data_IF_557842211037
#
_entry.id   IF_557842211037
#
_cell.length_a   1.000
_cell.length_b   1.000
_cell.length_c   1.000
_cell.angle_alpha   90.00
_cell.angle_beta   90.00
_cell.angle_gamma   90.00
#
_symmetry.space_group_name_H-M   'P 1'
#
loop_
_entity.id
_entity.type
_entity.pdbx_description
1 polymer ?
#
# COMPACT_ATOMS: atom_id res chain seq x y z
N UNK A 1 -5.30 -24.70 -30.56
CA UNK A 1 -4.66 -24.74 -28.75
C UNK A 1 -6.05 -24.17 -28.56
N UNK A 2 -7.05 -24.73 -27.78
CA UNK A 2 -7.95 -24.15 -27.30
C UNK A 2 -8.51 -22.90 -26.88
N UNK A 3 -8.80 -22.14 -27.24
CA UNK A 3 -8.68 -20.52 -27.00
C UNK A 3 -10.20 -20.27 -25.97
N UNK A 4 -10.23 -21.28 -25.18
CA UNK A 4 -11.63 -21.31 -24.42
C UNK A 4 -10.75 -20.92 -23.01
N UNK A 5 -9.57 -20.74 -22.18
CA UNK A 5 -9.02 -20.95 -21.14
C UNK A 5 -8.65 -19.77 -20.78
N UNK A 6 -8.36 -18.66 -21.65
CA UNK A 6 -7.72 -17.77 -21.52
C UNK A 6 -8.75 -16.68 -21.03
N UNK A 7 -9.90 -16.75 -21.49
CA UNK A 7 -11.26 -16.14 -20.64
C UNK A 7 -11.14 -15.98 -19.37
N UNK A 8 -11.32 -17.24 -18.84
CA UNK A 8 -11.33 -17.46 -16.98
C UNK A 8 -9.94 -16.55 -16.21
N UNK A 9 -9.39 -15.59 -17.25
CA UNK A 9 -8.20 -14.76 -16.69
C UNK A 9 -8.66 -13.66 -16.82
N UNK A 10 -9.75 -13.11 -17.16
CA UNK A 10 -9.99 -11.86 -17.10
C UNK A 10 -9.89 -11.21 -15.92
N UNK A 11 -10.20 -10.43 -16.12
CA UNK A 11 -10.28 -8.89 -14.86
C UNK A 11 -11.84 -8.63 -15.14
N UNK A 12 -12.68 -8.78 -13.98
CA UNK A 12 -14.15 -8.51 -14.40
C UNK A 12 -14.58 -6.59 -14.17
N UNK A 13 -13.77 -6.84 -14.74
CA UNK A 13 -13.75 -4.82 -14.77
C UNK A 13 -13.25 -5.14 -16.81
N UNK A 14 -14.12 -4.42 -17.50
CA UNK A 14 -14.15 -4.73 -19.16
C UNK A 14 -13.27 -3.62 -19.91
N UNK A 15 -12.26 -4.29 -20.28
CA UNK A 15 -11.59 -3.26 -21.24
C UNK A 15 -11.99 -2.57 -22.53
N UNK A 16 -11.32 -1.46 -22.91
CA UNK A 16 -12.09 -1.17 -24.45
C UNK A 16 -11.52 -2.32 -25.28
N UNK A 17 -11.81 -2.19 -26.73
CA UNK A 17 -11.31 -2.77 -27.79
C UNK A 17 -9.83 -3.08 -28.28
N UNK A 18 -9.22 -1.32 -27.83
CA UNK A 18 -7.89 -1.08 -27.96
C UNK A 18 -6.97 -1.21 -26.63
N UNK A 19 -7.54 -1.44 -25.63
CA UNK A 19 -6.85 -2.11 -24.82
C UNK A 19 -6.41 -3.72 -24.63
N UNK A 20 -7.83 -4.58 -25.01
CA UNK A 20 -7.94 -5.85 -25.19
C UNK A 20 -7.19 -6.25 -26.43
N UNK A 21 -7.07 -5.42 -27.45
CA UNK A 21 -6.26 -5.84 -28.81
C UNK A 21 -4.85 -5.29 -28.22
N UNK A 22 -4.49 -4.68 -27.03
CA UNK A 22 -2.80 -4.64 -27.19
C UNK A 22 -2.54 -6.01 -26.05
N UNK A 23 -3.27 -5.84 -25.22
CA UNK A 23 -3.05 -7.38 -24.47
C UNK A 23 -3.02 -8.24 -25.00
N UNK A 24 -3.82 -9.27 -26.06
CA UNK A 24 -3.45 -10.06 -26.28
C UNK A 24 -2.34 -9.97 -27.34
N UNK A 25 -2.10 -8.87 -28.28
CA UNK A 25 -1.18 -8.56 -29.21
C UNK A 25 0.59 -9.27 -28.09
N UNK A 26 0.25 -8.49 -27.02
CA UNK A 26 1.31 -8.52 -26.11
C UNK A 26 1.97 -9.72 -25.71
N UNK A 27 0.65 -10.30 -24.94
CA UNK A 27 0.45 -11.86 -24.59
C UNK A 27 0.98 -12.93 -25.29
N UNK A 28 0.63 -13.06 -26.74
CA UNK A 28 0.82 -13.82 -28.49
C UNK A 28 2.22 -13.36 -27.97
N UNK A 29 3.47 -12.82 -27.84
CA UNK A 29 4.87 -12.04 -28.48
C UNK A 29 5.67 -12.65 -27.02
N UNK A 30 4.79 -12.67 -25.73
CA UNK A 30 5.52 -13.20 -24.89
C UNK A 30 5.84 -14.78 -24.57
N UNK A 31 7.51 -14.43 -24.60
CA UNK A 31 8.20 -16.12 -24.08
C UNK A 31 7.05 -15.89 -22.54
N UNK A 32 7.82 -17.69 -22.04
CA UNK A 32 7.48 -17.96 -20.99
C UNK A 32 8.41 -16.60 -19.55
N UNK A 33 9.39 -16.59 -20.11
CA UNK A 33 10.50 -16.03 -19.66
C UNK A 33 10.41 -14.52 -18.63
N UNK A 34 9.23 -13.86 -19.75
CA UNK A 34 8.62 -12.37 -19.61
C UNK A 34 7.22 -12.60 -19.20
N UNK A 35 6.51 -13.77 -19.11
CA UNK A 35 5.62 -13.91 -18.20
C UNK A 35 5.71 -14.44 -17.07
N UNK A 36 6.92 -14.79 -16.54
CA UNK A 36 7.61 -14.95 -15.14
C UNK A 36 7.83 -13.81 -14.72
N UNK A 37 8.54 -12.69 -15.38
CA UNK A 37 9.10 -11.65 -15.02
C UNK A 37 8.39 -10.80 -14.70
N UNK A 38 7.07 -10.87 -15.35
CA UNK A 38 5.86 -9.68 -15.27
C UNK A 38 4.82 -10.79 -13.74
N UNK A 39 5.55 -11.25 -12.97
CA UNK A 39 4.82 -11.59 -12.24
C UNK A 39 5.77 -11.07 -10.69
N UNK A 40 7.06 -10.45 -11.15
CA UNK A 40 8.05 -10.40 -10.21
C UNK A 40 7.80 -8.61 -10.16
N UNK A 41 7.99 -8.27 -8.54
CA UNK A 41 7.61 -6.84 -7.99
C UNK A 41 9.19 -6.90 -7.78
N UNK A 42 9.97 -6.68 -7.61
CA UNK A 42 11.45 -6.55 -6.75
C UNK A 42 11.37 -4.75 -6.39
N UNK A 43 11.84 -4.39 -4.94
CA UNK A 43 12.06 -3.55 -4.33
C UNK A 43 13.54 -3.14 -4.89
N UNK A 44 14.96 -3.65 -5.31
CA UNK A 44 15.53 -3.12 -5.92
C UNK A 44 16.67 -4.09 -6.89
N UNK A 45 16.98 -3.83 -7.59
CA UNK A 45 18.24 -4.45 -8.67
C UNK A 45 19.32 -5.51 -7.98
N UNK A 46 18.95 -6.42 -6.94
CA UNK A 46 19.04 -7.49 -6.15
C UNK A 46 18.78 -8.44 -4.99
N UNK A 47 19.39 -8.46 -3.76
CA UNK A 47 18.56 -9.00 -2.93
C UNK A 47 18.00 -8.73 -2.04
N UNK A 48 17.12 -8.90 -1.20
CA UNK A 48 15.97 -8.10 0.16
C UNK A 48 17.41 -7.98 1.09
N UNK A 49 18.59 -8.61 1.22
CA UNK A 49 19.18 -8.87 2.09
C UNK A 49 19.56 -7.44 2.65
N UNK A 50 19.88 -6.21 2.48
CA UNK A 50 20.29 -5.61 2.84
C UNK A 50 18.81 -4.03 3.33
N UNK A 51 17.77 -4.41 3.61
CA UNK A 51 16.60 -3.77 3.91
C UNK A 51 17.11 -2.49 5.05
N UNK A 52 18.09 -2.29 5.60
CA UNK A 52 18.37 -1.17 6.52
C UNK A 52 19.34 -0.96 5.94
N UNK A 53 19.90 -0.77 4.49
CA UNK A 53 20.79 -0.17 4.03
C UNK A 53 20.39 1.10 2.38
N UNK A 54 19.06 0.62 2.40
CA UNK A 54 18.81 0.74 1.07
C UNK A 54 18.43 2.35 1.00
N UNK A 55 18.12 2.83 1.99
CA UNK A 55 16.95 4.43 2.40
C UNK A 55 18.14 5.32 1.67
N UNK A 56 19.39 5.37 2.23
CA UNK A 56 20.93 6.41 2.22
C UNK A 56 21.58 6.48 0.40
N UNK A 57 21.08 5.18 -0.43
CA UNK A 57 21.42 5.40 -1.64
C UNK A 57 20.39 4.47 -2.57
N UNK A 58 19.67 5.07 -2.79
CA UNK A 58 18.57 4.73 -4.06
C UNK A 58 19.13 4.31 -5.12
N UNK A 59 18.63 2.88 -5.85
CA UNK A 59 19.36 2.63 -7.16
C UNK A 59 19.45 3.36 -8.40
N UNK A 60 20.59 3.81 -9.11
CA UNK A 60 20.75 4.45 -10.26
C UNK A 60 20.19 3.42 -11.48
N UNK A 61 19.50 4.48 -12.98
CA UNK A 61 18.95 3.66 -13.93
C UNK A 61 19.49 2.68 -14.31
N UNK A 62 21.18 2.79 -14.59
CA UNK A 62 21.92 1.89 -14.84
C UNK A 62 22.19 0.78 -14.30
N UNK A 63 21.63 0.63 -12.90
CA UNK A 63 21.79 -0.46 -12.13
C UNK A 63 20.15 -1.48 -12.49
N UNK A 64 19.58 -0.79 -12.32
CA UNK A 64 18.56 -1.22 -13.18
C UNK A 64 18.32 -1.81 -14.64
N UNK A 65 18.96 -0.52 -15.48
CA UNK A 65 18.79 -1.23 -16.65
C UNK A 65 19.49 -2.76 -16.64
N UNK A 66 20.62 -2.89 -16.15
CA UNK A 66 21.65 -4.19 -15.77
C UNK A 66 21.07 -5.48 -15.50
N UNK A 67 19.88 -5.40 -15.04
CA UNK A 67 18.84 -5.90 -14.19
C UNK A 67 18.25 -6.26 -15.04
N UNK A 68 17.37 -5.33 -15.61
CA UNK A 68 16.06 -5.95 -16.76
C UNK A 68 16.66 -5.97 -17.96
N UNK A 69 17.93 -6.00 -18.14
CA UNK A 69 18.38 -7.16 -19.09
C UNK A 69 18.73 -8.61 -18.78
N UNK A 70 18.66 -8.56 -16.99
CA UNK A 70 19.20 -10.41 -17.26
C UNK A 70 17.83 -10.86 -17.11
N UNK A 71 16.49 -10.33 -16.25
CA UNK A 71 15.05 -10.77 -16.10
C UNK A 71 14.78 -9.01 -16.68
N UNK A 72 13.13 -9.79 -17.46
CA UNK A 72 12.14 -9.32 -18.34
C UNK A 72 11.36 -9.15 -17.06
N UNK A 73 11.60 -8.50 -15.99
CA UNK A 73 10.33 -8.12 -15.22
C UNK A 73 10.08 -7.01 -16.04
N UNK A 74 8.50 -7.04 -15.27
CA UNK A 74 6.87 -6.54 -15.72
C UNK A 74 6.97 -5.38 -14.70
N UNK A 75 7.40 -4.81 -13.66
CA UNK A 75 7.26 -4.17 -12.30
C UNK A 75 8.44 -3.81 -11.71
N UNK A 76 8.51 -2.54 -11.17
CA UNK A 76 9.11 -2.15 -9.76
C UNK A 76 9.13 -1.43 -8.46
N UNK A 77 9.08 -1.60 -7.70
CA UNK A 77 9.27 -0.90 -6.44
C UNK A 77 9.62 0.25 -6.33
N UNK A 78 9.31 1.52 -6.01
CA UNK A 78 9.62 3.01 -5.45
C UNK A 78 9.30 2.96 -3.94
N UNK A 79 10.71 3.26 -2.98
CA UNK A 79 10.18 3.72 -1.96
C UNK A 79 10.03 5.12 -1.41
N UNK A 80 10.62 5.82 -2.13
CA UNK A 80 11.03 7.30 -1.54
C UNK A 80 9.86 7.88 -2.23
N UNK A 81 9.82 8.80 -1.59
CA UNK A 81 8.72 10.42 -2.21
C UNK A 81 9.35 10.29 -3.32
N UNK A 82 8.17 10.93 -4.42
CA UNK A 82 8.36 11.07 -5.78
C UNK A 82 9.23 12.67 -5.71
N UNK A 83 10.15 12.27 -6.91
CA UNK A 83 10.89 13.46 -6.98
C UNK A 83 11.39 13.68 -8.83
N UNK A 84 11.79 14.87 -8.79
CA UNK A 84 12.40 15.12 -10.51
C UNK A 84 13.63 14.11 -11.10
N UNK A 85 14.00 13.95 -9.72
CA UNK A 85 15.19 13.03 -10.06
C UNK A 85 14.63 11.51 -10.34
N UNK A 86 13.93 11.06 -9.13
CA UNK A 86 13.26 10.03 -9.31
C UNK A 86 12.14 9.69 -11.16
N UNK A 87 11.81 11.01 -11.34
CA UNK A 87 10.72 11.05 -12.64
C UNK A 87 11.52 10.80 -13.66
N UNK A 88 12.79 11.17 -13.69
CA UNK A 88 13.78 10.94 -14.52
C UNK A 88 14.49 9.50 -15.39
N UNK A 89 14.86 8.87 -14.01
CA UNK A 89 15.11 8.03 -13.43
C UNK A 89 14.28 6.98 -14.68
N UNK A 90 12.52 7.05 -13.57
CA UNK A 90 12.14 6.12 -14.55
C UNK A 90 11.59 6.40 -15.84
N UNK A 91 11.92 7.63 -16.53
CA UNK A 91 11.65 7.76 -17.81
C UNK A 91 12.44 6.50 -18.60
N UNK A 92 14.27 6.88 -18.03
CA UNK A 92 15.36 6.28 -18.77
C UNK A 92 14.58 4.76 -18.83
N UNK A 93 14.16 4.01 -17.27
CA UNK A 93 13.71 2.79 -17.81
C UNK A 93 12.56 2.54 -18.56
N UNK A 94 11.68 3.41 -18.83
CA UNK A 94 10.22 3.11 -19.80
C UNK A 94 11.01 2.98 -20.88
N UNK A 95 11.78 3.91 -21.19
CA UNK A 95 12.40 4.04 -23.11
C UNK A 95 13.75 2.85 -23.30
N UNK A 96 14.07 2.15 -21.86
CA UNK A 96 14.62 0.92 -22.22
C UNK A 96 13.77 -0.56 -22.73
N UNK A 97 12.20 -0.30 -21.85
CA UNK A 97 11.89 -1.32 -21.48
C UNK A 97 10.64 -1.53 -23.03
N UNK A 98 10.50 -2.64 -23.45
CA UNK A 98 9.61 -2.99 -24.65
C UNK A 98 8.22 -3.07 -24.22
N UNK A 99 8.22 -3.65 -23.17
CA UNK A 99 6.74 -3.49 -22.41
C UNK A 99 6.71 -2.69 -21.32
N UNK A 100 5.49 -1.84 -21.41
CA UNK A 100 6.23 -0.35 -20.32
C UNK A 100 6.00 -1.11 -18.85
N UNK A 101 6.94 -0.31 -17.75
CA UNK A 101 7.29 -1.37 -16.68
C UNK A 101 5.78 -0.71 -15.47
N UNK A 102 5.26 -1.37 -14.53
CA UNK A 102 4.50 -0.97 -14.09
C UNK A 102 5.27 -0.49 -12.88
N UNK A 103 4.74 0.49 -11.61
CA UNK A 103 5.55 1.13 -11.09
C UNK A 103 4.37 1.44 -9.57
N UNK A 104 5.07 0.78 -8.48
CA UNK A 104 4.60 0.38 -7.48
C UNK A 104 5.07 1.29 -6.35
N UNK A 105 4.09 1.59 -5.38
CA UNK A 105 4.36 2.52 -3.98
C UNK A 105 3.94 2.16 -2.84
N UNK A 106 3.98 2.14 -1.45
CA UNK A 106 3.33 2.28 -1.00
C UNK A 106 2.74 3.65 -0.14
N UNK A 107 1.70 4.22 -0.87
CA UNK A 107 1.39 5.36 -1.49
C UNK A 107 0.27 5.55 -0.43
N UNK A 108 0.33 6.15 1.36
CA UNK A 108 -0.43 5.64 2.37
C UNK A 108 -0.50 7.51 2.98
N UNK A 109 -1.42 7.92 3.07
CA UNK A 109 -1.12 9.21 3.48
C UNK A 109 -0.84 9.32 4.65
N UNK A 110 -0.01 10.30 5.15
CA UNK A 110 0.60 10.60 6.39
C UNK A 110 2.04 9.51 6.73
N UNK A 111 2.36 8.51 6.08
CA UNK A 111 3.32 7.32 5.77
C UNK A 111 4.04 7.70 4.96
N UNK A 112 4.01 8.17 3.71
CA UNK A 112 4.65 8.46 2.45
C UNK A 112 4.55 10.06 2.79
N UNK A 113 5.92 10.27 3.69
CA UNK A 113 6.85 11.55 4.02
C UNK A 113 7.05 12.28 2.52
N UNK A 114 7.29 13.43 2.60
CA UNK A 114 7.81 14.69 3.09
C UNK A 114 9.16 14.95 2.83
N UNK A 115 9.89 13.81 2.24
CA UNK A 115 11.16 13.83 1.52
C UNK A 115 11.28 14.57 0.42
N UNK A 116 11.50 15.63 -0.05
CA UNK A 116 11.98 16.81 -0.86
C UNK A 116 10.70 16.76 -1.86
N UNK A 117 9.45 16.28 -1.53
CA UNK A 117 8.42 16.38 -2.79
C UNK A 117 7.50 17.11 -2.50
N UNK A 118 7.15 18.37 -3.97
CA UNK A 118 6.04 18.88 -4.08
C UNK A 118 4.84 18.42 -3.93
N UNK A 119 4.85 17.17 -3.96
CA UNK A 119 3.23 16.71 -3.46
C UNK A 119 2.94 17.03 -2.24
N UNK A 120 0.97 17.24 -2.28
CA UNK A 120 0.36 17.32 -1.21
C UNK A 120 0.47 16.63 -0.52
N UNK A 121 0.87 16.87 1.06
CA UNK A 121 0.85 15.89 2.25
C UNK A 121 -0.61 15.75 2.98
N UNK A 122 -1.13 14.67 3.29
CA UNK A 122 -2.45 14.58 3.84
C UNK A 122 -2.10 13.87 4.72
N UNK A 123 -3.18 13.92 5.83
CA UNK A 123 -3.77 13.49 7.30
C UNK A 123 -3.87 12.06 6.91
N UNK A 124 -2.93 11.16 7.90
CA UNK A 124 -3.58 9.95 8.28
C UNK A 124 -5.08 9.39 7.84
N UNK A 125 -5.22 7.93 7.23
CA UNK A 125 -6.57 7.61 6.92
C UNK A 125 -7.24 7.84 8.50
N UNK A 126 -6.55 7.61 9.48
CA UNK A 126 -7.72 7.94 10.91
C UNK A 126 -8.26 9.34 11.10
N UNK A 127 -7.97 10.49 10.26
CA UNK A 127 -7.93 11.80 10.01
C UNK A 127 -9.44 11.77 9.32
N UNK A 128 -9.45 10.50 8.33
CA UNK A 128 -10.61 11.04 7.32
C UNK A 128 -12.04 10.37 7.82
N UNK A 129 -11.46 9.47 8.72
CA UNK A 129 -12.52 8.61 9.30
C UNK A 129 -13.43 9.70 10.73
N UNK A 130 -12.15 10.44 11.23
CA UNK A 130 -12.66 11.48 12.73
C UNK A 130 -13.47 12.55 11.77
N UNK A 131 -12.95 13.02 10.43
CA UNK A 131 -13.86 13.95 9.59
C UNK A 131 -14.94 13.61 9.22
N UNK A 132 -15.56 12.41 9.06
CA UNK A 132 -16.67 11.48 8.28
C UNK A 132 -16.85 12.47 7.43
N UNK A 133 -16.45 13.10 6.08
CA UNK A 133 -16.48 13.41 5.50
C UNK A 133 -16.14 12.32 3.62
N UNK A 134 -17.05 11.27 3.19
CA UNK A 134 -16.77 10.64 2.12
C UNK A 134 -16.25 10.90 0.99
N UNK A 135 -16.26 12.18 0.40
CA UNK A 135 -16.14 13.23 -0.82
C UNK A 135 -14.79 13.97 -0.30
N UNK A 136 -14.23 14.13 0.81
CA UNK A 136 -13.28 15.06 1.21
C UNK A 136 -12.12 13.31 0.69
N UNK A 137 -12.48 12.74 1.42
CA UNK A 137 -11.89 11.22 1.35
C UNK A 137 -11.03 10.84 -0.11
N UNK A 138 -12.72 10.41 -0.94
CA UNK A 138 -12.28 10.87 -2.57
C UNK A 138 -11.24 11.43 -3.38
N UNK A 139 -11.75 13.12 -2.77
CA UNK A 139 -10.52 13.90 -3.09
C UNK A 139 -9.42 13.57 -2.44
N UNK A 140 -9.22 13.59 -1.38
CA UNK A 140 -7.94 13.14 -1.12
C UNK A 140 -6.94 11.93 -2.08
N UNK A 141 -7.79 10.86 -2.52
CA UNK A 141 -7.04 10.15 -3.13
C UNK A 141 -7.05 10.16 -4.74
N UNK A 142 -7.72 11.16 -4.93
CA UNK A 142 -7.68 11.56 -6.38
C UNK A 142 -6.80 12.72 -6.69
N UNK A 143 -6.31 13.47 -5.58
CA UNK A 143 -5.23 14.78 -5.81
C UNK A 143 -4.05 13.79 -5.37
N UNK A 144 -3.57 12.84 -4.48
CA UNK A 144 -2.49 11.85 -4.37
C UNK A 144 -1.97 11.07 -5.72
N UNK A 145 -3.40 10.39 -6.23
CA UNK A 145 -3.53 9.88 -7.82
C UNK A 145 -2.89 10.65 -8.80
N UNK A 146 -3.10 12.27 -8.69
CA UNK A 146 -2.59 12.96 -10.00
C UNK A 146 -1.42 13.62 -9.89
N UNK A 147 -0.97 13.97 -8.96
CA UNK A 147 0.29 14.26 -8.63
C UNK A 147 1.07 13.10 -8.29
N UNK A 148 1.08 12.10 -8.41
CA UNK A 148 2.38 11.02 -7.97
C UNK A 148 2.02 10.24 -9.80
N UNK A 149 0.62 10.38 -10.31
CA UNK A 149 0.94 9.80 -11.56
C UNK A 149 2.00 10.60 -13.00
N UNK A 150 2.05 12.34 -12.33
CA UNK A 150 3.31 12.85 -13.08
C UNK A 150 4.17 12.23 -12.66
N UNK A 151 4.84 11.51 -11.88
CA UNK A 151 6.57 10.94 -12.29
C UNK A 151 6.36 9.86 -12.02
N UNK A 152 5.43 9.09 -13.41
CA UNK A 152 5.73 8.00 -13.59
C UNK A 152 5.18 6.62 -12.45
N UNK A 153 4.03 7.21 -11.30
CA UNK A 153 3.70 6.01 -10.24
C UNK A 153 2.31 5.59 -10.83
N UNK A 154 2.13 4.19 -10.95
CA UNK A 154 0.83 3.53 -11.53
C UNK A 154 -0.05 3.01 -10.38
N UNK A 155 0.79 2.10 -9.37
CA UNK A 155 0.41 1.10 -8.66
C UNK A 155 0.63 1.24 -7.12
N UNK A 156 -0.54 1.75 -6.52
CA UNK A 156 -0.40 2.31 -5.15
C UNK A 156 -0.82 1.04 -3.92
N UNK A 157 -0.14 0.60 -3.10
CA UNK A 157 -0.78 -0.31 -2.01
C UNK A 157 -0.97 0.33 -0.97
N UNK A 158 -3.04 0.78 -1.69
CA UNK A 158 -3.24 1.42 -0.35
C UNK A 158 -4.75 1.49 -0.87
N UNK A 159 -6.07 1.28 -0.38
CA UNK A 159 -5.87 1.59 1.52
C UNK A 159 -5.54 0.44 1.76
N UNK A 160 -5.62 0.54 3.08
CA UNK A 160 -5.37 -0.10 4.52
C UNK A 160 -7.39 0.01 4.54
N UNK A 161 -7.77 -1.52 4.39
CA UNK A 161 -9.16 -1.53 4.63
C UNK A 161 -9.22 -2.04 5.80
N UNK A 162 -8.69 -2.33 6.66
CA UNK A 162 -8.37 -3.39 8.33
C UNK A 162 -8.81 -2.18 8.88
N UNK A 163 -10.14 -2.37 10.16
CA UNK A 163 -10.56 -2.07 11.12
C UNK A 163 -9.75 -2.10 12.47
N UNK A 164 -9.57 -1.06 12.76
CA UNK A 164 -8.69 -1.10 14.02
C UNK A 164 -9.45 -1.56 15.60
N UNK A 165 -9.86 -2.60 15.38
CA UNK A 165 -10.20 -3.83 16.27
C UNK A 165 -9.66 -3.31 17.94
N UNK A 166 -8.30 -3.69 17.83
CA UNK A 166 -7.16 -3.55 19.05
C UNK A 166 -6.52 -2.74 19.22
N UNK A 167 -6.89 -1.93 20.07
CA UNK A 167 -6.06 -0.81 20.15
C UNK A 167 -3.99 -1.41 20.26
N UNK A 168 -4.06 -2.16 20.76
CA UNK A 168 -2.59 -2.85 20.72
C UNK A 168 -1.73 -3.08 19.69
N UNK A 169 -2.77 -3.24 18.35
CA UNK A 169 -2.39 -3.51 17.12
C UNK A 169 -1.33 -2.50 16.66
N UNK A 170 -0.01 -2.77 16.62
CA UNK A 170 0.64 -1.57 16.55
C UNK A 170 1.30 -1.61 14.84
N UNK A 171 0.57 -2.18 14.40
CA UNK A 171 0.69 -2.25 12.12
C UNK A 171 -0.39 -1.22 11.89
N UNK A 172 -1.99 -1.44 12.21
CA UNK A 172 -3.19 -0.97 11.48
C UNK A 172 -3.24 0.91 12.24
N UNK A 173 -3.48 1.02 13.71
CA UNK A 173 -3.72 2.39 14.43
C UNK A 173 -4.30 3.02 13.39
N UNK A 174 -3.40 4.12 13.05
CA UNK A 174 -3.21 5.30 11.97
C UNK A 174 -3.80 5.17 11.08
N UNK A 175 -3.40 4.18 10.07
CA UNK A 175 -3.61 3.89 8.75
C UNK A 175 -4.70 2.91 8.58
N UNK A 176 -5.79 2.87 9.33
CA UNK A 176 -7.01 2.66 9.62
C UNK A 176 -7.64 4.08 9.53
N UNK A 177 -8.84 3.70 8.62
CA UNK A 177 -10.04 4.96 8.83
C UNK A 177 -10.82 4.99 10.63
N UNK A 178 -10.47 3.88 10.99
CA UNK A 178 -11.43 3.91 12.22
C UNK A 178 -11.22 2.58 12.62
N UNK A 179 -12.18 2.13 14.31
CA UNK A 179 -12.29 0.93 14.72
C UNK A 179 -13.69 0.37 13.86
N UNK A 180 -14.71 0.67 13.52
CA UNK A 180 -15.95 0.53 13.36
C UNK A 180 -16.00 0.31 11.89
N UNK A 181 -16.36 -0.46 11.34
CA UNK A 181 -16.14 -1.09 9.95
C UNK A 181 -17.24 -0.47 9.38
N UNK A 182 -18.27 -0.17 9.78
CA UNK A 182 -19.00 1.14 8.70
C UNK A 182 -17.94 2.34 8.39
N UNK A 183 -17.51 2.85 9.59
CA UNK A 183 -16.97 4.17 9.39
C UNK A 183 -15.94 3.84 8.57
N UNK A 184 -15.03 2.26 8.52
CA UNK A 184 -13.85 1.76 7.80
C UNK A 184 -14.40 1.97 5.86
N UNK A 185 -16.25 0.92 5.95
CA UNK A 185 -16.41 0.64 4.30
C UNK A 185 -16.71 2.23 3.89
N UNK A 186 -17.15 2.88 4.69
CA UNK A 186 -17.61 4.80 4.23
C UNK A 186 -16.72 5.25 3.84
N UNK A 187 -15.15 5.30 3.93
CA UNK A 187 -14.21 5.66 3.55
C UNK A 187 -13.29 4.99 2.41
N UNK A 188 -12.95 3.94 2.75
CA UNK A 188 -12.33 2.99 1.64
C UNK A 188 -12.54 3.05 0.39
N UNK A 189 -14.09 2.94 0.30
CA UNK A 189 -14.82 2.66 -1.16
C UNK A 189 -14.14 3.82 -1.68
N UNK A 190 -14.68 5.42 -0.93
CA UNK A 190 -14.16 6.52 -2.05
C UNK A 190 -13.06 6.78 -2.56
N UNK A 191 -12.00 6.81 -1.25
CA UNK A 191 -10.46 6.48 -1.29
C UNK A 191 -10.08 5.48 -2.63
N UNK A 192 -10.08 4.15 -2.75
CA UNK A 192 -10.56 3.50 -3.98
C UNK A 192 -10.90 4.31 -4.98
N UNK A 193 -11.95 4.53 -5.31
CA UNK A 193 -12.76 5.22 -6.64
C UNK A 193 -11.80 6.68 -6.21
N UNK A 194 -11.58 7.20 -5.88
CA UNK A 194 -10.61 8.11 -5.72
C UNK A 194 -9.00 8.43 -6.66
N UNK A 195 -8.55 7.07 -6.14
CA UNK A 195 -6.86 6.32 -6.68
C UNK A 195 -7.27 6.24 -8.28
N UNK A 196 -8.54 5.64 -8.26
CA UNK A 196 -8.82 4.82 -9.65
C UNK A 196 -9.32 5.51 -10.47
N UNK A 197 -9.98 7.17 -10.17
CA UNK A 197 -10.80 8.12 -11.17
C UNK A 197 -9.68 8.23 -12.60
N UNK A 198 -10.78 7.86 -13.80
CA UNK A 198 -10.29 7.78 -14.92
C UNK A 198 -9.00 7.23 -15.38
N UNK A 199 -8.75 5.79 -14.51
CA UNK A 199 -7.57 5.29 -14.52
C UNK A 199 -6.51 5.62 -14.23
N UNK A 200 -6.23 6.59 -13.11
CA UNK A 200 -5.24 7.75 -12.93
C UNK A 200 -4.17 6.47 -12.59
N UNK A 201 -4.62 5.80 -10.95
CA UNK A 201 -4.03 5.14 -10.47
C UNK A 201 -4.60 3.64 -10.29
N UNK A 202 -4.16 2.52 -10.01
CA UNK A 202 -4.51 1.15 -9.53
C UNK A 202 -4.27 1.33 -8.00
N UNK A 203 -5.86 1.15 -7.30
CA UNK A 203 -5.70 0.76 -5.61
C UNK A 203 -5.38 -0.76 -5.09
N UNK A 204 -4.66 -0.77 -4.44
CA UNK A 204 -4.56 -2.40 -3.65
C UNK A 204 -5.23 -2.18 -2.54
N UNK A 205 -6.54 -3.13 -1.94
CA UNK A 205 -7.25 -3.07 -0.56
C UNK A 205 -6.10 -4.26 0.08
N UNK A 206 -5.59 -4.02 0.89
CA UNK A 206 -4.86 -4.27 1.92
C UNK A 206 -5.35 -4.53 3.44
N UNK A 207 -5.09 -4.90 4.76
CA UNK A 207 -4.37 -6.53 3.89
C UNK A 207 -4.78 -7.78 4.41
N UNK A 208 -5.54 -8.45 3.23
CA UNK A 208 -6.66 -9.83 3.54
C UNK A 208 -5.68 -10.70 3.99
N UNK A 209 -6.66 -11.52 4.98
CA UNK A 209 -8.13 -11.46 4.95
C UNK A 209 -8.07 -10.25 6.11
N UNK A 210 -7.80 -9.47 7.10
CA UNK A 210 -7.74 -8.51 7.72
C UNK A 210 -7.01 -8.77 8.58
N UNK A 211 -6.26 -7.30 8.97
CA UNK A 211 -5.28 -7.13 10.31
C UNK A 211 -6.34 -5.98 11.17
N UNK A 212 -5.57 -6.06 12.43
CA UNK A 212 -6.38 -4.94 13.19
C UNK A 212 -7.21 -5.40 14.42
N UNK A 213 -6.77 -7.25 14.58
CA UNK A 213 -7.67 -7.97 15.53
C UNK A 213 -6.74 -8.07 16.48
N UNK A 214 -5.39 -8.77 16.05
CA UNK A 214 -4.38 -9.13 16.45
C UNK A 214 -3.49 -7.89 16.99
N UNK A 215 -2.59 -8.36 18.49
CA UNK A 215 -1.85 -7.27 18.64
C UNK A 215 0.05 -7.10 18.39
N UNK A 216 0.01 -8.71 17.06
CA UNK A 216 1.08 -9.01 16.83
C UNK A 216 1.74 -7.91 15.21
N UNK A 217 2.85 -7.60 15.41
CA UNK A 217 2.67 -7.33 13.88
C UNK A 217 3.42 -8.11 12.78
N UNK A 218 2.74 -8.77 12.12
CA UNK A 218 3.13 -9.50 10.57
C UNK A 218 4.39 -9.13 10.08
N UNK A 219 5.00 -8.44 9.91
CA UNK A 219 6.65 -8.03 10.04
C UNK A 219 7.62 -9.14 10.67
N UNK A 220 6.96 -9.05 12.26
CA UNK A 220 7.58 -9.77 12.72
C UNK A 220 7.09 -11.60 13.03
N UNK A 221 5.87 -11.79 12.94
CA UNK A 221 4.93 -13.41 13.17
C UNK A 221 4.05 -13.40 12.30
N UNK A 222 3.14 -14.80 12.00
CA UNK A 222 2.40 -14.47 11.39
C UNK A 222 1.31 -14.08 12.58
N UNK A 223 0.15 -12.92 11.81
CA UNK A 223 -0.86 -12.77 12.76
C UNK A 223 -2.02 -13.40 13.03
N UNK A 224 -3.28 -13.53 13.84
CA UNK A 224 -3.72 -14.07 13.34
C UNK A 224 -5.38 -13.10 13.55
N UNK A 225 -6.15 -13.58 12.50
CA UNK A 225 -8.11 -12.98 12.70
C UNK A 225 -8.55 -14.16 13.35
N UNK A 226 -8.60 -14.18 14.68
CA UNK A 226 -9.26 -14.82 14.88
C UNK A 226 -11.00 -15.34 15.32
N UNK A 227 -11.36 -14.00 14.57
CA UNK A 227 -13.22 -14.19 14.46
C UNK A 227 -13.67 -15.18 13.66
N UNK A 228 -15.10 -15.78 14.79
CA UNK A 228 -15.75 -17.17 13.71
C UNK A 228 -15.86 -16.65 12.78
N UNK A 229 -16.41 -17.44 11.61
CA UNK A 229 -16.65 -16.82 10.22
C UNK A 229 -18.16 -16.20 9.97
N UNK A 230 -18.99 -16.54 11.27
CA UNK A 230 -19.96 -15.77 11.21
C UNK A 230 -19.78 -14.10 11.41
N UNK A 231 -18.59 -13.71 12.01
CA UNK A 231 -18.23 -12.39 12.71
C UNK A 231 -17.51 -11.77 12.05
N UNK A 232 -16.51 -12.73 11.49
CA UNK A 232 -15.61 -12.18 10.06
C UNK A 232 -16.66 -11.36 8.76
N UNK A 233 -17.31 -12.01 8.32
CA UNK A 233 -18.59 -12.07 7.28
C UNK A 233 -19.01 -11.03 7.50
N UNK A 234 -20.02 -10.53 9.22
CA UNK A 234 -20.49 -9.08 9.14
C UNK A 234 -19.48 -7.60 9.65
N UNK A 235 -18.23 -8.18 9.73
CA UNK A 235 -17.13 -7.29 9.58
C UNK A 235 -16.40 -7.28 8.12
N UNK A 236 -15.23 -8.27 8.15
CA UNK A 236 -14.23 -7.87 7.08
C UNK A 236 -14.87 -8.24 6.25
N UNK A 237 -15.51 -9.58 6.13
CA UNK A 237 -16.07 -9.95 4.67
C UNK A 237 -16.74 -9.02 4.28
N UNK A 238 -17.55 -8.38 4.84
CA UNK A 238 -18.72 -6.77 4.09
C UNK A 238 -17.73 -5.80 3.42
N UNK A 239 -16.82 -5.74 4.68
CA UNK A 239 -16.02 -4.67 4.01
C UNK A 239 -15.26 -5.31 2.60
N UNK A 240 -14.12 -6.42 2.41
CA UNK A 240 -14.25 -7.12 1.16
C UNK A 240 -15.14 -7.04 0.10
N UNK A 241 -16.41 -7.36 0.33
CA UNK A 241 -17.24 -7.74 -0.83
C UNK A 241 -17.63 -5.77 -1.34
N UNK A 242 -17.43 -5.30 -0.38
CA UNK A 242 -17.88 -3.62 -0.89
C UNK A 242 -16.90 -3.07 -1.84
N UNK A 243 -15.57 -3.56 -1.21
CA UNK A 243 -14.33 -2.97 -1.91
C UNK A 243 -13.97 -3.49 -3.32
N UNK A 244 -14.61 -4.97 -3.13
CA UNK A 244 -14.27 -5.91 -4.34
C UNK A 244 -15.80 -5.19 -5.40
N UNK A 245 -16.97 -5.01 -4.89
CA UNK A 245 -17.91 -4.58 -5.89
C UNK A 245 -17.88 -2.94 -6.26
N UNK A 246 -17.00 -2.62 -5.57
CA UNK A 246 -16.88 -0.84 -5.71
C UNK A 246 -15.30 -1.04 -7.22
N UNK A 247 -15.12 -2.05 -7.53
CA UNK A 247 -13.52 -2.59 -8.66
C UNK A 247 -12.73 -1.85 -8.09
N UNK A 248 -12.16 -2.04 -6.99
CA UNK A 248 -10.57 -2.51 -6.58
C UNK A 248 -9.82 -3.62 -7.96
N UNK A 249 -9.15 -2.67 -8.08
CA UNK A 249 -7.93 -3.34 -9.18
C UNK A 249 -6.95 -4.38 -8.52
N UNK A 250 -7.16 -4.13 -7.57
CA UNK A 250 -5.50 -5.01 -6.79
C UNK A 250 -5.98 -5.56 -5.36
N UNK A 251 -5.70 -7.09 -5.08
CA UNK A 251 -6.12 -6.97 -3.43
C UNK A 251 -4.63 -7.88 -3.08
N UNK A 252 -4.17 -7.20 -1.65
CA UNK A 252 -2.85 -7.77 -1.06
C UNK A 252 -2.90 -8.67 -0.14
N UNK A 253 -3.10 -9.80 -0.13
CA UNK A 253 -2.73 -10.97 1.16
C UNK A 253 -1.95 -10.69 1.78
N UNK A 254 -2.03 -10.22 3.38
CA UNK A 254 -0.99 -10.04 4.17
C UNK A 254 -0.63 -11.44 4.34
N UNK A 255 0.40 -11.51 5.68
CA UNK A 255 0.66 -12.41 6.44
C UNK A 255 0.13 -12.59 7.56
N UNK A 256 -1.23 -13.12 7.35
CA UNK A 256 -2.08 -12.85 8.65
C UNK A 256 -2.95 -14.04 8.23
N UNK A 257 -3.35 -15.21 8.92
CA UNK A 257 -3.81 -16.40 9.19
C UNK A 257 -5.76 -16.11 9.53
N UNK A 258 -6.32 -17.08 9.06
CA UNK A 258 -8.02 -16.83 9.43
C UNK A 258 -8.54 -18.44 9.89
N UNK A 259 -7.77 -19.18 10.79
CA UNK A 259 -7.99 -20.32 11.20
C UNK A 259 -9.54 -21.17 11.58
N UNK A 260 -10.49 -20.59 11.53
CA UNK A 260 -11.82 -21.00 11.49
C UNK A 260 -12.33 -21.58 10.22
N UNK A 261 -11.86 -20.39 8.61
CA UNK A 261 -11.88 -20.53 7.84
C UNK A 261 -11.35 -21.66 7.27
N UNK A 262 -9.87 -22.20 7.58
CA UNK A 262 -9.04 -22.66 7.09
C UNK A 262 -8.87 -23.87 8.21
N UNK A 263 -9.79 -24.10 8.81
CA UNK A 263 -10.52 -25.43 9.01
C UNK A 263 -9.25 -25.74 10.73
N UNK A 264 -9.01 -24.63 10.94
CA UNK A 264 -7.46 -24.68 12.66
C UNK A 264 -8.10 -24.10 13.64
N UNK A 265 -9.08 -23.85 13.74
CA UNK A 265 -9.64 -23.16 14.80
C UNK A 265 -9.31 -23.81 16.47
N UNK A 266 -8.83 -24.98 16.18
CA UNK A 266 -8.61 -25.87 17.45
C UNK A 266 -6.97 -25.79 17.81
N UNK A 267 -6.37 -25.39 16.48
CA UNK A 267 -4.70 -24.97 16.48
C UNK A 267 -4.56 -23.88 15.85
N UNK A 268 -4.79 -22.56 16.14
CA UNK A 268 -4.67 -21.42 15.25
C UNK A 268 -2.80 -20.87 14.51
N UNK A 269 -2.10 -21.31 15.40
CA UNK A 269 -0.82 -21.38 15.39
C UNK A 269 -0.34 -22.37 14.19
N UNK A 270 -1.04 -23.08 13.91
CA UNK A 270 -0.97 -24.22 12.67
C UNK A 270 -1.34 -23.61 11.00
N UNK A 271 -2.58 -22.56 11.33
CA UNK A 271 -2.92 -21.64 10.07
C UNK A 271 -2.27 -21.29 9.16
N UNK A 272 -1.62 -21.33 8.08
CA UNK A 272 -0.92 -20.85 7.27
C UNK A 272 -1.36 -19.45 6.76
N UNK A 273 -0.28 -18.35 6.69
CA UNK A 273 -0.93 -16.85 6.45
C UNK A 273 -1.52 -16.91 4.72
N UNK A 274 -2.68 -16.09 4.62
CA UNK A 274 -3.07 -15.72 3.54
C UNK A 274 -2.70 -16.22 2.27
N UNK A 275 -1.19 -14.98 2.24
CA UNK A 275 0.04 -15.13 1.48
C UNK A 275 -0.10 -16.63 1.03
N UNK A 276 0.13 -17.57 1.92
CA UNK A 276 0.41 -19.36 0.93
C UNK A 276 -0.70 -19.86 1.26
N UNK A 277 -1.94 -19.62 1.22
CA UNK A 277 -3.36 -20.14 1.57
C UNK A 277 -4.25 -20.26 0.02
N UNK A 278 -3.96 -21.55 -0.81
CA UNK A 278 -4.95 -21.49 -1.21
C UNK A 278 -6.98 -21.32 -0.81
N UNK A 279 -6.94 -21.75 0.20
CA UNK A 279 -8.60 -22.34 0.28
C UNK A 279 -8.77 -20.38 0.81
N UNK A 280 -7.84 -19.60 1.03
CA UNK A 280 -8.11 -17.98 1.23
C UNK A 280 -8.20 -17.23 0.15
N UNK A 281 -7.12 -17.09 -1.03
CA UNK A 281 -6.49 -16.41 -2.19
C UNK A 281 -7.87 -16.78 -3.31
N UNK A 282 -7.90 -18.50 -3.41
CA UNK A 282 -8.70 -19.09 -4.58
C UNK A 282 -10.18 -19.13 -4.17
N UNK A 283 -10.33 -19.54 -2.90
CA UNK A 283 -11.52 -19.88 -2.73
C UNK A 283 -12.49 -18.77 -2.23
N UNK A 284 -11.70 -18.32 -1.15
CA UNK A 284 -12.66 -16.88 -0.47
C UNK A 284 -12.32 -15.87 -1.25
N UNK A 285 -11.19 -15.65 -1.48
CA UNK A 285 -10.94 -14.38 -2.23
C UNK A 285 -11.58 -14.11 -3.74
N UNK A 286 -11.20 -15.45 -4.49
CA UNK A 286 -11.12 -15.34 -5.92
C UNK A 286 -13.59 -16.28 -6.23
N UNK A 287 -13.58 -16.65 -5.74
CA UNK A 287 -14.66 -18.05 -5.86
C UNK A 287 -15.85 -17.04 -4.88
N UNK A 288 -15.98 -17.08 -3.66
CA UNK A 288 -17.06 -16.91 -2.71
C UNK A 288 -17.16 -15.22 -2.83
N UNK A 289 -15.94 -14.43 -2.65
CA UNK A 289 -16.28 -12.91 -2.76
C UNK A 289 -16.37 -12.51 -4.55
N UNK A 290 -15.35 -12.97 -5.16
CA UNK A 290 -15.72 -12.61 -6.61
C UNK A 290 -15.11 -11.92 -7.39
N UNK A 291 -13.11 -11.73 -6.71
CA UNK A 291 -12.79 -10.50 -6.45
C UNK A 291 -11.68 -11.18 -8.07
N UNK A 292 -11.98 -10.60 -9.24
CA UNK A 292 -11.02 -10.95 -10.32
C UNK A 292 -9.51 -10.28 -10.66
N UNK A 293 -9.54 -8.94 -10.24
CA UNK A 293 -8.12 -8.49 -10.28
C UNK A 293 -6.88 -9.09 -10.01
N UNK A 294 -5.85 -8.25 -9.96
CA UNK A 294 -4.37 -8.17 -9.42
C UNK A 294 -4.00 -9.05 -8.10
N UNK A 295 -3.96 -10.17 -7.69
CA UNK A 295 -3.65 -10.18 -6.76
C UNK A 295 -1.42 -10.36 -6.27
N UNK A 296 -1.70 -9.25 -5.15
CA UNK A 296 -0.05 -9.12 -4.99
C UNK A 296 0.10 -9.18 -3.51
N UNK A 297 1.37 -10.50 -3.34
CA UNK A 297 1.88 -10.63 -2.30
C UNK A 297 2.27 -9.59 -1.09
N UNK A 298 2.03 -9.43 0.11
CA UNK A 298 2.85 -8.26 0.70
C UNK A 298 4.33 -9.00 1.24
N UNK A 299 5.03 -8.41 1.67
CA UNK A 299 6.57 -8.53 1.18
C UNK A 299 6.76 -9.41 1.89
N UNK A 300 7.08 -9.86 1.09
CA UNK A 300 7.64 -11.50 0.87
C UNK A 300 8.98 -12.05 2.16
N UNK A 301 9.84 -11.17 2.15
CA UNK A 301 10.98 -11.12 3.25
C UNK A 301 10.11 -10.55 4.57
N UNK A 302 9.22 -10.22 5.18
CA UNK A 302 8.54 -10.28 6.47
C UNK A 302 8.76 -11.69 7.12
N UNK A 303 8.78 -12.02 8.20
CA UNK A 303 9.14 -13.00 9.12
C UNK A 303 7.68 -14.04 9.33
N UNK A 304 6.31 -13.52 8.96
CA UNK A 304 4.91 -13.81 9.02
C UNK A 304 5.13 -14.59 7.78
N UNK A 305 5.93 -14.72 6.47
CA UNK A 305 5.98 -15.70 5.62
C UNK A 305 6.92 -16.54 5.13
N UNK A 306 8.07 -15.64 5.92
CA UNK A 306 9.28 -16.73 5.79
C UNK A 306 9.41 -17.80 6.88
N UNK A 307 8.93 -18.02 7.58
CA UNK A 307 8.63 -18.63 9.11
C UNK A 307 8.23 -20.42 8.55
N UNK A 308 7.38 -19.82 7.29
CA UNK A 308 6.35 -21.26 7.14
C UNK A 308 7.34 -21.82 6.03
N UNK A 309 8.21 -21.27 4.97
CA UNK A 309 8.97 -22.06 4.19
C UNK A 309 10.24 -21.71 3.78
N UNK A 310 10.74 -22.00 2.84
CA UNK A 310 12.44 -22.18 2.94
C UNK A 310 12.30 -21.27 1.19
N UNK A 311 12.69 -20.30 0.74
CA UNK A 311 12.44 -19.51 0.20
C UNK A 311 12.53 -19.90 -1.37
N UNK A 312 13.16 -20.71 -1.47
CA UNK A 312 12.63 -21.46 -3.26
C UNK A 312 11.25 -22.37 -3.47
N UNK A 313 10.84 -22.48 -2.02
CA UNK A 313 9.61 -23.10 -1.97
C UNK A 313 8.50 -21.89 -1.33
N UNK A 314 8.90 -21.19 -1.22
CA UNK A 314 7.70 -20.21 -0.74
C UNK A 314 7.41 -19.50 -1.56
N UNK A 315 8.18 -19.12 -2.65
CA UNK A 315 7.48 -18.55 -4.46
C UNK A 315 6.57 -19.18 -5.00
N UNK A 316 6.59 -20.57 -4.88
CA UNK A 316 6.11 -21.97 -5.64
C UNK A 316 4.65 -21.87 -4.85
N UNK A 317 4.94 -21.68 -3.65
CA UNK A 317 3.22 -22.07 -2.78
C UNK A 317 2.68 -21.03 -2.97
N UNK A 318 3.32 -19.90 -3.05
CA UNK A 318 2.16 -18.24 -3.21
C UNK A 318 1.67 -18.27 -4.28
N UNK A 319 2.67 -18.65 -5.36
CA UNK A 319 1.51 -18.28 -6.79
C UNK A 319 0.76 -19.79 -6.90
N UNK A 320 1.40 -20.91 -6.20
CA UNK A 320 -0.16 -22.21 -5.91
C UNK A 320 -0.88 -21.15 -5.18
N UNK A 321 -1.14 -20.56 -4.27
CA UNK A 321 -2.19 -20.02 -3.46
C UNK A 321 -2.91 -19.18 -4.42
N UNK A 322 -2.76 -18.40 -5.59
CA UNK A 322 -3.34 -17.87 -6.03
C UNK A 322 -2.41 -16.15 -6.48
N UNK A 323 -1.43 -16.10 -5.72
CA UNK A 323 -0.68 -14.38 -6.09
C UNK A 323 -0.11 -14.98 -7.56
N UNK A 324 -0.67 -13.38 -8.44
CA UNK A 324 -0.34 -13.36 -9.76
C UNK A 324 0.99 -12.06 -9.54
N UNK A 325 1.57 -11.61 -8.79
CA UNK A 325 2.37 -11.04 -8.32
C UNK A 325 2.86 -11.28 -6.49
N UNK A 326 4.29 -11.44 -7.18
CA UNK A 326 5.42 -11.82 -6.26
C UNK A 326 6.41 -10.54 -5.26
N UNK A 327 5.53 -10.07 -4.23
CA UNK A 327 6.45 -8.46 -3.90
C UNK A 327 7.85 -9.01 -3.05
N UNK A 328 8.81 -8.09 -3.90
CA UNK A 328 10.10 -8.40 -2.97
C UNK A 328 10.77 -9.62 -2.94
N UNK A 329 10.47 -9.77 -4.13
CA UNK A 329 11.64 -11.37 -4.12
C UNK A 329 13.07 -10.78 -4.94
N UNK A 330 13.36 -12.06 -4.84
CA UNK A 330 15.20 -11.70 -5.13
C UNK A 330 15.21 -12.41 -6.73
N UNK A 331 15.18 -11.46 -7.54
CA UNK A 331 14.81 -11.74 -9.28
C UNK A 331 15.90 -12.66 -9.12
N UNK A 332 17.10 -13.00 -8.59
CA UNK A 332 18.24 -13.94 -9.02
C UNK A 332 17.79 -15.38 -8.81
N UNK A 333 17.47 -15.76 -7.82
CA UNK A 333 16.67 -16.66 -7.24
C UNK A 333 15.09 -17.60 -7.36
N UNK A 334 14.72 -16.24 -7.44
CA UNK A 334 13.19 -16.48 -7.30
C UNK A 334 12.89 -16.74 -9.03
N UNK A 335 13.31 -16.06 -9.56
CA UNK A 335 13.04 -16.39 -11.51
C UNK A 335 13.81 -17.61 -11.36
N UNK A 336 14.77 -18.15 -11.20
CA UNK A 336 15.02 -19.16 -11.69
C UNK A 336 14.19 -20.45 -10.95
N UNK A 337 13.80 -20.49 -10.05
CA UNK A 337 12.55 -20.97 -8.98
C UNK A 337 11.65 -21.46 -9.68
N UNK A 338 10.71 -20.19 -10.15
CA UNK A 338 9.48 -20.57 -10.86
C UNK A 338 10.09 -20.94 -12.16
N UNK A 339 11.20 -20.60 -12.76
CA UNK A 339 11.51 -21.42 -14.15
C UNK A 339 11.07 -22.99 -14.45
N UNK A 340 12.43 -23.04 -12.85
CA UNK A 340 12.74 -24.74 -12.58
C UNK A 340 10.87 -25.56 -12.15
N UNK A 341 10.24 -25.11 -11.46
CA UNK A 341 8.96 -25.23 -11.13
C UNK A 341 8.06 -25.44 -12.18
N UNK A 342 7.73 -24.54 -13.53
CA UNK A 342 7.30 -24.77 -14.62
C UNK A 342 7.83 -25.62 -15.31
N UNK A 343 9.00 -26.33 -15.50
CA UNK A 343 9.63 -27.75 -16.15
C UNK A 343 9.87 -28.12 -15.63
N UNK A 344 9.25 -28.81 -14.02
CA UNK A 344 9.13 -29.72 -13.40
C UNK A 344 7.61 -30.04 -12.90
N UNK A 345 6.57 -29.16 -13.66
CA UNK A 345 5.06 -29.23 -13.81
C UNK A 345 4.81 -29.17 -12.76
N UNK A 346 5.24 -28.28 -11.76
CA UNK A 346 5.14 -28.03 -10.07
C UNK A 346 3.87 -26.73 -9.92
N UNK A 347 4.17 -25.89 -11.60
CA UNK A 347 3.36 -24.90 -12.23
C UNK A 347 2.62 -24.93 -13.59
N UNK A 348 1.61 -25.34 -13.61
CA UNK A 348 1.18 -25.37 -14.93
C UNK A 348 1.94 -23.71 -15.83
N UNK A 349 1.98 -23.85 -16.82
CA UNK A 349 2.18 -22.46 -18.00
C UNK A 349 1.41 -21.62 -18.05
N UNK A 350 -0.04 -22.32 -18.05
CA UNK A 350 -1.15 -21.80 -17.60
C UNK A 350 -1.70 -20.47 -16.90
N UNK A 351 -1.13 -20.95 -15.41
CA UNK A 351 -1.23 -20.87 -14.33
C UNK A 351 -0.31 -19.35 -14.51
N UNK A 352 0.52 -19.32 -14.81
CA UNK A 352 2.08 -18.30 -15.24
C UNK A 352 1.14 -16.98 -16.28
N UNK A 353 0.70 -17.88 -17.31
CA UNK A 353 0.31 -17.07 -18.33
C UNK A 353 -0.89 -16.00 -18.28
N UNK A 354 -1.99 -16.75 -17.13
CA UNK A 354 -3.45 -16.23 -15.94
C UNK A 354 -2.32 -15.11 -15.51
N UNK A 355 -1.82 -15.36 -14.83
CA UNK A 355 -1.13 -14.21 -14.02
C UNK A 355 -0.29 -13.21 -14.78
N UNK A 356 0.18 -13.12 -15.70
CA UNK A 356 0.83 -12.40 -16.71
C UNK A 356 -0.39 -11.14 -17.19
N UNK A 357 -0.98 -11.93 -17.98
CA UNK A 357 -2.34 -11.34 -18.52
C UNK A 357 -2.85 -10.35 -17.70
N UNK A 358 -3.07 -11.36 -16.38
CA UNK A 358 -3.77 -9.89 -15.82
C UNK A 358 -2.70 -8.75 -14.74
N UNK A 359 -1.41 -8.60 -14.89
CA UNK A 359 -0.69 -7.61 -15.10
C UNK A 359 -0.95 -6.87 -15.70
N UNK A 360 -0.80 -7.34 -17.47
CA UNK A 360 -0.62 -6.96 -18.22
C UNK A 360 -2.10 -6.01 -18.97
N UNK A 361 -3.68 -6.63 -18.22
CA UNK A 361 -4.86 -5.82 -18.42
C UNK A 361 -4.71 -4.20 -17.40
N UNK A 362 -4.18 -4.67 -16.11
CA UNK A 362 -3.64 -3.71 -15.25
C UNK A 362 -2.80 -2.17 -16.00
N UNK A 363 -2.12 -3.42 -17.13
CA UNK A 363 -1.28 -2.11 -17.73
C UNK A 363 -1.80 -0.76 -18.91
N UNK A 364 -2.37 -1.77 -19.29
CA UNK A 364 -3.38 -1.19 -20.38
C UNK A 364 -4.48 -0.73 -19.64
N UNK A 365 -5.29 -0.82 -18.85
CA UNK A 365 -6.47 -0.12 -18.13
C UNK A 365 -5.87 1.61 -17.80
N UNK A 366 -4.57 1.35 -17.17
CA UNK A 366 -3.54 2.76 -16.80
C UNK A 366 -3.15 3.38 -17.95
N UNK A 367 -3.56 2.85 -19.01
CA UNK A 367 -2.85 3.96 -20.43
C UNK A 367 -1.33 3.58 -20.46
N UNK A 368 -1.14 2.57 -20.25
CA UNK A 368 0.77 2.35 -19.62
C UNK A 368 1.59 2.99 -21.09
N UNK A 369 0.81 1.75 -22.29
CA UNK A 369 0.65 1.62 -23.13
C UNK A 369 0.72 2.64 -24.32
N UNK A 370 0.20 3.87 -23.71
CA UNK A 370 -0.19 5.11 -24.51
C UNK A 370 0.93 6.03 -24.04
N UNK A 371 0.99 6.68 -22.75
CA UNK A 371 1.73 7.35 -21.58
C UNK A 371 1.86 6.80 -20.32
N UNK A 372 3.12 6.16 -19.97
CA UNK A 372 3.20 5.78 -18.80
C UNK A 372 3.73 7.15 -17.65
N UNK A 373 3.62 7.98 -18.07
CA UNK A 373 3.45 9.80 -17.40
C UNK A 373 2.00 10.07 -17.15
N UNK A 374 1.84 11.19 -16.60
CA UNK A 374 0.87 12.05 -16.12
C UNK A 374 1.06 13.24 -16.33
N UNK A 375 0.16 14.56 -16.54
CA UNK A 375 0.57 15.57 -17.36
C UNK A 375 0.82 16.29 -15.58
N UNK A 376 1.78 17.25 -15.75
CA UNK A 376 1.95 17.98 -14.64
C UNK A 376 0.51 18.77 -13.95
N UNK A 377 0.21 18.70 -12.41
CA UNK A 377 -0.80 19.31 -12.38
C UNK A 377 -1.00 20.98 -11.91
N UNK A 378 -1.97 21.64 -12.51
CA UNK A 378 -1.98 22.58 -12.69
C UNK A 378 -1.85 23.65 -11.66
N UNK A 379 -1.60 24.87 -11.47
CA UNK A 379 -1.63 25.74 -9.98
C UNK A 379 -3.22 25.49 -9.24
N UNK A 380 -4.29 25.84 -10.13
CA UNK A 380 -4.96 25.54 -9.12
C UNK A 380 -6.08 24.13 -8.88
N UNK A 381 -5.25 23.33 -9.26
CA UNK A 381 -5.37 22.15 -8.76
C UNK A 381 -4.34 21.48 -7.72
N UNK A 382 -3.48 22.14 -7.62
CA UNK A 382 -2.30 22.38 -6.36
C UNK A 382 -3.02 23.17 -4.98
N UNK A 383 -3.62 24.02 -5.36
CA UNK A 383 -4.00 24.53 -4.49
C UNK A 383 -5.69 24.00 -3.98
N UNK A 384 -6.32 23.21 -4.71
CA UNK A 384 -7.41 22.19 -4.52
C UNK A 384 -7.13 21.23 -3.72
N UNK A 385 -5.81 20.63 -4.03
CA UNK A 385 -5.25 19.85 -3.11
C UNK A 385 -5.05 20.13 -1.62
N UNK A 386 -4.01 20.83 -1.63
CA UNK A 386 -4.31 21.64 -0.35
C UNK A 386 -4.77 21.77 0.76
N UNK A 387 -6.31 22.63 -0.21
CA UNK A 387 -7.32 22.73 0.60
C UNK A 387 -8.05 21.63 1.40
N UNK A 388 -8.32 20.64 0.66
CA UNK A 388 -8.03 19.44 1.04
C UNK A 388 -8.43 18.81 2.32
N UNK A 389 -6.82 18.99 1.54
CA UNK A 389 -6.07 18.91 2.80
C UNK A 389 -5.91 19.13 4.28
N UNK A 390 -6.13 20.34 3.97
CA UNK A 390 -6.49 21.47 5.25
C UNK A 390 -7.75 21.08 6.09
N UNK A 391 -8.86 20.98 5.11
CA UNK A 391 -10.34 20.91 5.51
C UNK A 391 -10.69 19.29 6.21
N UNK A 392 -9.47 18.45 5.67
CA UNK A 392 -9.64 16.55 6.41
C UNK A 392 -8.77 17.30 7.66
N UNK A 393 -7.74 17.75 8.12
CA UNK A 393 -7.15 17.98 9.08
C UNK A 393 -7.60 19.10 10.18
N UNK A 394 -8.54 19.95 10.13
CA UNK A 394 -9.50 21.00 10.66
C UNK A 394 -10.71 19.78 11.12
N UNK A 395 -11.52 19.40 10.17
CA UNK A 395 -12.37 18.18 10.59
C UNK A 395 -12.04 17.14 11.44
N UNK A 396 -10.66 16.51 11.41
CA UNK A 396 -10.52 15.66 12.17
C UNK A 396 -10.20 15.99 13.82
N UNK A 397 -10.08 16.94 13.88
CA UNK A 397 -9.29 17.37 15.36
C UNK A 397 -10.52 16.97 16.14
N UNK A 398 -10.11 15.77 17.41
CA UNK A 398 -11.11 15.67 17.99
C UNK A 398 -10.67 15.99 19.47
N UNK A 399 -11.73 16.49 20.44
CA UNK A 399 -11.79 16.91 21.61
C UNK A 399 -12.12 16.14 22.31
N UNK A 400 -11.19 15.08 22.87
CA UNK A 400 -11.77 14.29 23.99
C UNK A 400 -12.36 13.86 25.36
N UNK A 401 -11.73 15.00 25.90
CA UNK A 401 -11.73 15.47 27.58
C UNK A 401 -11.60 16.86 27.48
N UNK A 402 -12.77 17.73 27.69
CA UNK A 402 -12.17 18.85 29.01
C UNK A 402 -12.45 19.01 30.57
N UNK A 403 -11.28 19.12 31.21
CA UNK A 403 -11.76 19.03 32.71
C UNK A 403 -12.34 20.90 32.65
N UNK A 404 -13.53 20.55 32.07
CA UNK A 404 -14.14 21.84 32.32
C UNK A 404 -14.04 23.18 31.95
N UNK A 405 -12.62 23.02 31.19
CA UNK A 405 -11.76 24.05 30.52
C UNK A 405 -11.89 24.20 29.22
N UNK A 406 -12.15 25.30 28.19
CA UNK A 406 -12.45 25.24 26.94
C UNK A 406 -10.91 25.13 26.30
N UNK A 407 -10.83 25.25 25.45
CA UNK A 407 -9.34 25.64 24.51
C UNK A 407 -8.86 26.67 25.12
N UNK A 408 -7.33 27.17 25.45
CA UNK A 408 -7.02 27.91 26.32
C UNK A 408 -6.89 29.20 25.16
N UNK A 409 -7.31 30.16 25.10
CA UNK A 409 -7.67 31.90 24.49
C UNK A 409 -5.90 32.37 25.38
N UNK A 410 -4.82 31.86 24.35
CA UNK A 410 -3.46 32.61 24.91
C UNK A 410 -3.34 34.37 24.26
N UNK A 411 -3.01 35.05 24.97
CA UNK A 411 -2.67 35.97 24.78
C UNK A 411 -1.39 36.92 24.04
N UNK A 412 -1.07 37.31 23.67
CA UNK A 412 0.01 37.78 23.36
C UNK A 412 0.92 37.99 24.68
N UNK A 413 2.18 37.53 24.55
CA UNK A 413 3.26 37.31 25.19
C UNK A 413 2.85 36.59 26.45
N UNK A 414 1.96 35.71 26.25
CA UNK A 414 1.83 34.04 27.09
C UNK A 414 3.06 33.30 26.98
N UNK A 415 3.51 32.95 27.95
CA UNK A 415 5.10 31.68 27.69
C UNK A 415 4.13 30.52 27.54
N UNK A 416 4.57 29.91 26.88
CA UNK A 416 4.11 28.41 26.67
C UNK A 416 5.28 27.37 26.41
N UNK A 417 4.61 26.28 27.32
CA UNK A 417 5.57 25.41 26.87
C UNK A 417 5.47 24.29 26.04
N UNK A 418 5.94 23.75 25.13
CA UNK A 418 5.64 22.63 24.67
C UNK A 418 6.20 21.66 24.57
N UNK A 419 5.67 20.33 25.02
CA UNK A 419 6.50 19.00 25.22
C UNK A 419 6.20 18.43 23.86
N UNK A 420 7.02 17.29 23.55
CA UNK A 420 6.66 16.47 22.36
C UNK A 420 7.33 15.46 23.31
N UNK A 421 6.45 14.08 23.00
CA UNK A 421 6.77 12.81 23.19
C UNK A 421 7.24 11.74 22.10
N UNK A 422 8.00 11.37 21.36
CA UNK A 422 8.45 10.95 20.54
C UNK A 422 9.13 9.46 21.01
N UNK A 423 8.96 8.31 19.89
CA UNK A 423 9.61 7.24 20.00
C UNK A 423 10.96 7.47 19.37
N UNK A 424 12.00 7.49 19.68
CA UNK A 424 13.60 7.80 18.78
C UNK A 424 13.89 7.10 17.92
N UNK A 425 13.35 7.15 16.51
CA UNK A 425 13.86 6.88 15.54
C UNK A 425 14.94 7.54 14.87
N UNK A 426 16.21 7.31 14.59
CA UNK A 426 17.51 8.28 13.78
C UNK A 426 17.05 9.17 12.98
N UNK A 427 16.24 8.42 11.92
CA UNK A 427 15.78 8.20 10.66
C UNK A 427 14.59 9.55 10.08
N UNK A 428 13.84 9.84 11.63
CA UNK A 428 12.28 10.56 11.47
C UNK A 428 12.79 12.33 12.32
N UNK A 429 13.30 12.87 11.56
CA UNK A 429 13.12 14.32 12.46
C UNK A 429 11.50 15.01 12.14
N UNK A 430 10.72 15.04 13.30
CA UNK A 430 9.20 15.58 12.78
C UNK A 430 9.37 17.06 12.68
N UNK A 431 8.95 16.71 11.02
CA UNK A 431 9.16 17.76 10.55
C UNK A 431 8.52 19.16 11.12
N UNK A 432 7.07 18.89 12.02
CA UNK A 432 6.18 19.54 12.32
C UNK A 432 6.63 20.16 13.68
N UNK A 433 7.38 19.82 14.69
CA UNK A 433 7.91 20.54 15.94
C UNK A 433 7.98 22.11 15.79
N UNK A 434 8.85 22.58 14.86
CA UNK A 434 8.73 23.76 14.05
C UNK A 434 7.96 24.74 13.83
N UNK A 435 7.27 23.67 13.40
CA UNK A 435 5.37 24.36 12.93
C UNK A 435 4.87 24.49 13.39
N UNK A 436 4.66 24.06 14.94
CA UNK A 436 3.37 24.24 15.88
C UNK A 436 4.55 25.30 16.52
N UNK A 437 5.98 25.45 17.04
CA UNK A 437 6.84 26.49 17.51
C UNK A 437 6.12 27.80 17.24
N UNK A 438 6.60 27.60 15.82
CA UNK A 438 6.95 28.94 14.99
C UNK A 438 5.54 29.67 15.07
N UNK A 439 4.12 29.17 14.83
CA UNK A 439 2.74 29.19 14.54
C UNK A 439 2.21 30.30 15.79
N UNK A 440 3.07 29.49 16.67
CA UNK A 440 2.80 30.20 18.47
C UNK A 440 3.28 31.08 18.38
N UNK A 441 4.80 30.99 18.24
CA UNK A 441 5.83 32.70 18.19
C UNK A 441 5.19 33.60 17.49
N UNK A 442 4.69 33.63 15.95
CA UNK A 442 3.78 34.06 14.67
C UNK A 442 2.50 34.97 15.61
N UNK A 443 2.14 33.74 16.59
CA UNK A 443 1.53 34.64 17.28
C UNK A 443 1.40 35.57 18.57
N UNK A 444 2.72 35.44 18.72
CA UNK A 444 3.53 36.58 19.72
C UNK A 444 3.54 35.71 21.29
N UNK A 445 3.42 34.56 20.67
CA UNK A 445 3.57 33.64 22.22
C UNK A 445 4.86 33.83 22.53
N UNK A 446 5.23 33.47 23.51
CA UNK A 446 6.87 32.97 24.16
C UNK A 446 7.10 31.87 24.09
N UNK A 447 7.49 30.84 23.22
CA UNK A 447 7.85 29.55 23.77
C UNK A 447 8.82 28.78 23.49
N UNK A 448 9.28 27.96 24.58
CA UNK A 448 9.95 26.97 25.11
C UNK A 448 9.61 26.03 24.38
N UNK A 449 10.37 25.25 24.53
CA UNK A 449 10.12 23.45 24.25
C UNK A 449 11.04 22.56 24.78
N UNK A 450 10.25 21.36 24.71
CA UNK A 450 11.35 19.98 25.48
C UNK A 450 11.22 19.01 24.55
N UNK A 451 11.36 18.23 24.26
CA UNK A 451 11.98 17.14 23.38
C UNK A 451 12.01 15.79 24.50
N UNK A 452 11.17 14.45 24.84
CA UNK A 452 11.32 14.01 25.47
C UNK A 452 11.66 13.76 27.03
N UNK A 453 11.13 15.01 27.31
CA UNK A 453 11.89 14.88 28.74
C UNK A 453 10.99 14.34 29.81
N UNK A 454 11.71 13.76 30.92
CA UNK A 454 11.62 13.30 32.08
C UNK A 454 10.11 13.60 33.02
N UNK A 455 9.59 12.95 33.39
CA UNK A 455 8.52 13.96 34.36
C UNK A 455 8.70 14.61 35.47
N UNK A 456 10.31 14.29 35.76
CA UNK A 456 11.06 15.49 36.72
C UNK A 456 11.43 16.74 36.23
N UNK A 457 11.79 17.02 34.84
CA UNK A 457 11.99 18.10 34.38
C UNK A 457 11.09 18.79 34.31
N UNK A 458 10.18 18.16 33.62
CA UNK A 458 8.55 19.11 33.24
C UNK A 458 8.03 19.58 34.58
N UNK A 459 8.25 18.96 35.68
CA UNK A 459 7.85 19.22 36.99
C UNK A 459 8.40 20.69 37.04
N UNK A 460 9.95 20.88 37.40
CA UNK A 460 11.12 21.68 37.47
C UNK A 460 10.76 22.83 36.72
N UNK A 461 9.75 22.58 35.66
CA UNK A 461 9.82 23.85 34.48
C UNK A 461 8.42 23.96 34.59
N UNK A 462 7.16 23.52 34.38
CA UNK A 462 5.74 23.51 34.40
C UNK A 462 5.84 25.03 34.78
N UNK A 463 5.81 25.03 36.49
CA UNK A 463 5.39 26.48 36.80
C UNK A 463 5.83 28.03 36.72
N UNK A 464 6.86 27.85 35.37
CA UNK A 464 6.89 28.70 34.15
C UNK A 464 6.50 29.51 33.43
N UNK A 465 5.24 29.02 32.77
CA UNK A 465 4.66 29.03 31.93
C UNK A 465 2.76 29.30 32.05
N UNK A 466 2.52 29.65 31.57
CA UNK A 466 0.67 30.52 31.74
C UNK A 466 -0.27 28.55 31.35
#
# INVERSE_FOLDING_TARGET
MPNNIIQDCEMNLPLNDQQVAWVDKTMNSMSMEQCIGHMMLPYYPGSPSDWGSFDENPPKAEEWIKHLEKYPLGSIYLRQAPTEEAREKLKILQEFSDIPLLVAIDLEPGLTGAGDSTATQFPYMMATGAADDPTLTYNMATAMAVEHRYYGLHWTFSPVVDPNLNFQNPITNVRSAGEQPEIVERHVVPFIKGFQHKNTMAATAKHFPGDGLDFRDQHLATSVNHLPMEQWWVTYGKIWKNVIDAGVLAVMPGHISLPDYQGFSGNPEQAPPATLSRKIQEILLREELGFQGVVVSDATPMIGMTAWAPSSERIIQNIQAGSDVYLFGDSARDFKSIRKAVSDHRISEERIRCSARRVLELKARLGLHLDPFGPIPTGDQRESFAETSCEIAESAVSVLRTDGRPPVLLEPGSKVLTITIKYDVPSVSPLDLHVVDDELRQRRLVVDHMLNPSNSEIAEHASKYD
#
